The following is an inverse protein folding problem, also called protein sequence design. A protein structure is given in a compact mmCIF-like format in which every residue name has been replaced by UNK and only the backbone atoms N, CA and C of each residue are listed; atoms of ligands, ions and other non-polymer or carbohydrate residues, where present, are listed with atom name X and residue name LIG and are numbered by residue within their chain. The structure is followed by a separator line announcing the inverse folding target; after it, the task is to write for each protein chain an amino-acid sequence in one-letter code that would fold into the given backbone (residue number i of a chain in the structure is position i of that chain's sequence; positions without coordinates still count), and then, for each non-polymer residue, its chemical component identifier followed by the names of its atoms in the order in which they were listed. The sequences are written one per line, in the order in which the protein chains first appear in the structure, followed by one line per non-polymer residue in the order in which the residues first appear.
data_IF_057090785099
#
_entry.id   IF_057090785099
#
_cell.length_a   1.000
_cell.length_b   1.000
_cell.length_c   1.000
_cell.angle_alpha   90.00
_cell.angle_beta   90.00
_cell.angle_gamma   90.00
#
_symmetry.space_group_name_H-M   'P 1'
#
loop_
_entity.id
_entity.type
_entity.pdbx_description
1 polymer ?
#
# COMPACT_ATOMS: atom_id res chain seq x y z
N UNK A 1 -19.27 26.62 -29.56
CA UNK A 1 -20.08 26.00 -27.75
C UNK A 1 -21.12 24.99 -28.39
N UNK A 2 -19.81 24.03 -27.89
CA UNK A 2 -21.24 22.77 -28.17
C UNK A 2 -20.37 22.00 -26.84
N UNK A 3 -21.21 21.94 -25.37
CA UNK A 3 -20.82 20.95 -24.52
C UNK A 3 -21.24 19.67 -24.74
N UNK A 4 -20.51 18.34 -24.75
CA UNK A 4 -20.54 17.04 -25.04
C UNK A 4 -20.68 16.76 -23.33
N UNK A 5 -21.60 16.76 -22.69
CA UNK A 5 -21.72 15.67 -21.59
C UNK A 5 -21.57 14.53 -21.71
N UNK A 6 -20.63 13.50 -21.29
CA UNK A 6 -20.53 12.31 -21.56
C UNK A 6 -21.06 11.89 -20.45
N UNK A 7 -22.47 11.47 -20.36
CA UNK A 7 -23.12 10.69 -19.09
C UNK A 7 -22.28 9.65 -19.27
N UNK A 8 -21.59 9.19 -18.34
CA UNK A 8 -20.85 8.17 -18.15
C UNK A 8 -22.26 6.55 -17.46
N UNK A 9 -22.23 6.14 -18.56
CA UNK A 9 -23.19 4.88 -18.11
C UNK A 9 -22.57 4.49 -16.80
N UNK A 10 -23.36 4.22 -15.72
CA UNK A 10 -22.73 2.94 -14.71
C UNK A 10 -23.25 1.43 -15.04
N UNK A 11 -21.93 0.78 -15.98
CA UNK A 11 -21.79 -1.12 -16.17
C UNK A 11 -21.74 -1.49 -14.90
N UNK A 12 -23.59 -1.69 -14.33
CA UNK A 12 -23.35 -2.57 -13.68
C UNK A 12 -22.92 -4.17 -13.93
N UNK A 13 -21.74 -4.24 -13.66
CA UNK A 13 -21.19 -5.72 -14.22
C UNK A 13 -20.46 -6.43 -12.89
N UNK A 14 -21.60 -7.29 -12.23
CA UNK A 14 -21.86 -8.10 -10.97
C UNK A 14 -20.54 -9.88 -11.45
N UNK A 15 -19.34 -9.36 -10.18
CA UNK A 15 -18.69 -9.99 -9.81
C UNK A 15 -18.07 -9.60 -8.70
N UNK A 16 -18.66 -10.00 -7.43
CA UNK A 16 -18.03 -9.94 -6.04
C UNK A 16 -17.09 -10.43 -6.06
N UNK A 17 -16.07 -10.51 -6.22
CA UNK A 17 -15.05 -11.43 -5.87
C UNK A 17 -15.05 -11.57 -4.49
N UNK A 18 -15.26 -12.50 -3.51
CA UNK A 18 -14.94 -13.37 -2.48
C UNK A 18 -13.52 -12.99 -2.08
N UNK A 19 -12.89 -11.28 -2.11
CA UNK A 19 -12.00 -11.07 -1.70
C UNK A 19 -11.48 -11.19 -0.46
N UNK A 20 -10.16 -11.97 0.34
CA UNK A 20 -10.09 -12.34 1.73
C UNK A 20 -10.30 -10.55 1.68
N UNK A 21 -10.84 -10.07 2.82
CA UNK A 21 -11.74 -8.56 2.99
C UNK A 21 -10.09 -7.79 4.24
N UNK A 22 -9.35 -8.78 4.44
CA UNK A 22 -7.53 -8.92 4.92
C UNK A 22 -7.22 -8.17 4.18
N UNK A 23 -6.86 -8.44 2.44
CA UNK A 23 -6.08 -8.15 1.87
C UNK A 23 -6.51 -6.81 1.21
N UNK A 24 -7.77 -6.20 0.99
CA UNK A 24 -7.73 -5.11 0.98
C UNK A 24 -7.01 -3.64 1.95
N UNK A 25 -6.13 -3.24 2.01
CA UNK A 25 -5.51 -2.49 3.00
C UNK A 25 -6.85 -1.25 3.34
N UNK A 26 -6.18 -0.80 4.80
CA UNK A 26 -7.53 0.24 4.92
C UNK A 26 -6.89 0.81 4.51
N UNK A 27 -8.21 2.47 4.73
CA UNK A 27 -7.49 3.84 4.28
C UNK A 27 -6.27 4.72 5.18
N UNK A 28 -6.20 3.75 6.63
CA UNK A 28 -5.32 4.58 7.58
C UNK A 28 -3.50 3.65 6.78
N UNK A 29 -3.89 2.75 6.45
CA UNK A 29 -2.82 2.28 5.57
C UNK A 29 -2.33 3.02 4.34
N UNK A 30 -3.28 3.17 3.66
CA UNK A 30 -3.21 3.38 2.50
C UNK A 30 -2.17 4.85 2.54
N UNK A 31 -2.67 5.62 3.62
CA UNK A 31 -2.32 6.99 3.64
C UNK A 31 -1.09 6.47 4.77
N UNK A 32 -0.35 5.47 5.49
CA UNK A 32 0.71 5.83 5.71
C UNK A 32 1.69 5.55 4.85
N UNK A 33 1.46 4.32 4.41
CA UNK A 33 2.04 3.77 2.94
C UNK A 33 2.26 5.16 1.90
N UNK A 34 1.38 5.71 1.45
CA UNK A 34 1.77 6.78 1.09
C UNK A 34 2.71 7.46 1.09
N UNK A 35 2.74 7.85 2.41
CA UNK A 35 3.68 8.65 3.01
C UNK A 35 5.19 8.06 3.31
N UNK A 36 5.14 6.86 3.37
CA UNK A 36 6.73 5.81 3.16
C UNK A 36 6.90 6.07 1.73
N UNK A 37 6.25 5.79 1.02
CA UNK A 37 6.71 5.58 -0.22
C UNK A 37 7.71 6.85 -0.55
N UNK A 38 6.81 7.79 -0.24
CA UNK A 38 7.16 9.73 -1.04
C UNK A 38 8.60 9.69 -0.10
N UNK A 39 8.87 9.41 1.36
CA UNK A 39 10.03 9.09 1.93
C UNK A 39 10.92 8.47 1.24
N UNK A 40 10.75 7.26 1.24
CA UNK A 40 11.83 6.24 0.30
C UNK A 40 12.26 7.34 -0.92
N UNK A 41 11.11 7.18 -2.43
CA UNK A 41 11.60 8.06 -3.27
C UNK A 41 12.03 9.33 -3.07
N UNK A 42 12.22 10.10 -2.18
CA UNK A 42 12.79 11.09 -1.67
C UNK A 42 14.07 11.21 -1.08
N UNK A 43 14.32 10.07 -1.11
CA UNK A 43 15.92 9.54 -0.66
C UNK A 43 16.41 8.91 -1.62
N UNK A 44 15.71 8.35 -2.68
CA UNK A 44 16.04 7.84 -3.39
C UNK A 44 16.38 6.54 -3.52
N UNK A 45 15.49 5.83 -2.21
CA UNK A 45 15.50 4.26 -2.17
C UNK A 45 15.02 3.55 -2.56
N UNK A 46 15.21 2.45 -3.86
CA UNK A 46 13.99 1.80 -4.78
C UNK A 46 13.22 0.91 -3.67
N UNK A 47 12.32 1.03 -4.02
CA UNK A 47 11.27 0.10 -3.37
C UNK A 47 10.88 -1.27 -3.89
N UNK A 48 11.08 -2.31 -3.47
CA UNK A 48 11.26 -3.81 -4.26
C UNK A 48 9.86 -4.52 -4.10
N UNK A 49 9.33 -4.41 -3.19
CA UNK A 49 8.01 -4.66 -2.63
C UNK A 49 7.21 -3.97 -2.04
N UNK A 50 6.05 -4.14 -2.20
CA UNK A 50 4.94 -3.87 -1.38
C UNK A 50 3.76 -4.75 -1.82
N UNK A 51 3.01 -5.30 -0.13
CA UNK A 51 2.25 -6.44 -0.28
C UNK A 51 1.52 -6.36 0.97
N UNK A 52 0.58 -6.79 1.51
CA UNK A 52 -0.23 -7.21 2.46
C UNK A 52 0.20 -8.44 3.23
N UNK A 53 0.57 -8.73 4.42
CA UNK A 53 0.29 -10.29 4.65
C UNK A 53 -0.96 -10.51 5.14
N UNK A 54 -1.34 -11.86 4.29
CA UNK A 54 -2.86 -12.48 4.66
C UNK A 54 -2.85 -12.72 5.81
N UNK A 55 -1.92 -13.13 7.00
CA UNK A 55 -2.53 -13.46 8.37
C UNK A 55 -2.43 -12.70 8.99
N UNK A 56 -1.86 -11.77 8.83
CA UNK A 56 -2.00 -9.99 10.30
C UNK A 56 -2.92 -9.30 9.36
N UNK A 57 -2.75 -9.00 8.22
CA UNK A 57 -3.56 -7.89 7.37
C UNK A 57 -2.53 -6.64 7.50
N UNK A 58 -1.14 -6.90 7.52
CA UNK A 58 -0.30 -5.61 7.94
C UNK A 58 0.40 -5.47 6.21
N UNK A 59 0.78 -4.78 6.11
CA UNK A 59 0.83 -4.08 4.68
C UNK A 59 2.83 -3.86 5.49
N UNK A 60 3.61 -4.51 4.39
CA UNK A 60 4.74 -5.05 4.10
C UNK A 60 5.53 -3.96 2.90
N UNK A 61 6.44 -2.85 3.11
CA UNK A 61 7.41 -2.38 2.31
C UNK A 61 8.64 -2.78 2.74
N UNK A 62 9.18 -2.94 1.39
CA UNK A 62 11.11 -3.57 1.41
C UNK A 62 11.41 -2.00 0.30
N UNK A 63 12.49 -2.06 1.03
CA UNK A 63 12.83 -0.60 0.43
C UNK A 63 14.42 -0.09 0.65
N UNK A 64 15.20 -0.01 -0.68
CA UNK A 64 17.18 -0.24 -0.33
C UNK A 64 17.27 -1.16 0.26
N UNK A 65 18.58 -1.26 0.74
CA UNK A 65 19.41 -2.54 0.86
C UNK A 65 19.04 -3.37 2.60
N UNK A 66 18.19 -1.86 3.59
CA UNK A 66 17.82 -2.56 4.66
C UNK A 66 16.60 -2.07 5.27
N UNK A 67 15.91 -1.48 4.64
CA UNK A 67 14.35 -0.83 5.03
C UNK A 67 13.04 -1.85 4.81
N UNK A 68 13.14 -2.69 5.85
CA UNK A 68 11.76 -3.03 5.84
C UNK A 68 11.01 -2.01 7.00
N UNK A 69 9.81 -1.80 6.51
CA UNK A 69 8.48 -1.26 7.08
C UNK A 69 7.28 -1.64 6.94
N UNK A 70 6.69 -1.77 8.44
CA UNK A 70 5.27 -2.35 8.51
C UNK A 70 4.14 -1.72 8.96
N UNK A 71 3.03 -1.66 8.64
CA UNK A 71 2.00 -0.96 8.47
C UNK A 71 0.64 -1.94 8.95
N UNK A 72 0.54 -1.69 10.38
CA UNK A 72 -0.81 -2.26 11.32
C UNK A 72 -1.94 -1.69 10.16
N UNK A 73 -3.20 -2.72 10.19
CA UNK A 73 -4.60 -2.20 9.79
C UNK A 73 -4.65 -0.65 10.56
N UNK A 74 -4.73 -0.19 12.01
CA UNK A 74 -4.65 1.05 12.74
C UNK A 74 -3.64 1.91 12.01
N UNK A 75 -3.14 1.32 11.23
CA UNK A 75 -2.03 2.22 10.21
C UNK A 75 -0.64 3.03 11.18
N UNK A 76 -0.36 1.82 12.23
CA UNK A 76 0.78 2.07 13.00
C UNK A 76 2.25 1.80 12.16
N UNK A 77 2.93 2.84 11.75
CA UNK A 77 4.25 2.34 10.99
C UNK A 77 5.42 2.13 12.38
N UNK A 78 5.73 0.09 11.95
CA UNK A 78 6.91 -0.14 12.47
C UNK A 78 8.34 0.09 11.63
N UNK A 79 9.36 0.01 11.77
CA UNK A 79 10.69 0.09 10.91
C UNK A 79 11.47 -0.89 11.25
N UNK A 80 12.10 -1.90 10.73
CA UNK A 80 12.63 -2.83 11.30
C UNK A 80 14.39 -2.98 10.33
N UNK A 81 15.76 -2.11 11.07
CA UNK A 81 16.65 -2.35 10.44
C UNK A 81 17.50 -3.76 10.44
N UNK A 82 17.39 -4.07 9.85
CA UNK A 82 18.63 -5.19 9.85
C UNK A 82 19.91 -5.12 9.75
N UNK A 83 20.60 -4.40 11.08
CA UNK A 83 21.80 -4.41 11.42
C UNK A 83 22.68 -5.88 11.04
N UNK A 84 23.08 -5.85 9.68
CA UNK A 84 24.05 -6.82 9.45
C UNK A 84 25.37 -6.84 10.42
N UNK A 85 25.23 -7.27 11.31
CA UNK A 85 26.35 -8.42 12.19
C UNK A 85 26.96 -9.11 11.56
N UNK A 86 28.41 -8.52 11.03
CA UNK A 86 29.26 -8.75 10.40
C UNK A 86 30.30 -9.85 11.28
#
# INVERSE_FOLDING_TARGET
MFSTVLRCQKSENHRVQQGDDRLEPTPEQKTAMYRICQQLTKMYAPIYLVTTDRRTGDLIIIAGEEIEASVSREGKVNYESTEAEF
#
